data_IF_056312462849
#
_entry.id   IF_056312462849
#
_cell.length_a   1.000
_cell.length_b   1.000
_cell.length_c   1.000
_cell.angle_alpha   90.00
_cell.angle_beta   90.00
_cell.angle_gamma   90.00
#
_symmetry.space_group_name_H-M   'P 1'
#
loop_
_entity.id
_entity.type
_entity.pdbx_description
1 polymer ?
#
# COMPACT_ATOMS: atom_id res chain seq x y z
N UNK A 1 17.47 -17.46 2.84
CA UNK A 1 18.25 -16.73 3.68
C UNK A 1 17.21 -15.97 4.83
N UNK A 2 17.90 -15.26 5.91
CA UNK A 2 16.69 -14.71 6.41
C UNK A 2 17.79 -13.80 6.89
N UNK A 3 18.58 -13.00 6.40
CA UNK A 3 19.43 -11.79 6.97
C UNK A 3 20.40 -12.07 5.55
N UNK A 4 20.77 -10.48 5.21
CA UNK A 4 21.43 -10.20 4.37
C UNK A 4 22.65 -9.44 4.38
N UNK A 5 24.15 -9.01 4.83
CA UNK A 5 24.89 -8.48 5.47
C UNK A 5 24.62 -8.12 6.54
N UNK A 6 25.57 -8.25 7.65
CA UNK A 6 25.48 -8.13 8.91
C UNK A 6 25.59 -9.44 10.00
N UNK A 7 26.03 -9.40 11.34
CA UNK A 7 26.42 -10.63 12.10
C UNK A 7 25.12 -11.57 12.15
N UNK A 8 25.30 -12.96 11.64
CA UNK A 8 24.52 -13.84 11.61
C UNK A 8 23.42 -14.21 13.26
N UNK A 9 22.55 -14.36 12.94
CA UNK A 9 21.77 -14.67 14.17
C UNK A 9 22.28 -15.46 15.23
N UNK A 10 22.54 -15.65 16.39
CA UNK A 10 22.78 -16.94 16.87
C UNK A 10 21.55 -17.97 16.77
N UNK A 11 21.92 -19.38 16.20
CA UNK A 11 21.09 -20.13 15.26
C UNK A 11 20.20 -20.92 16.77
N UNK A 12 20.98 -20.63 18.38
CA UNK A 12 19.54 -20.97 19.59
C UNK A 12 18.31 -20.23 19.19
N UNK A 13 18.59 -18.93 18.48
CA UNK A 13 17.04 -17.93 18.51
C UNK A 13 16.17 -18.43 17.57
N UNK A 14 16.75 -18.64 16.61
CA UNK A 14 15.99 -19.72 15.42
C UNK A 14 15.39 -20.89 15.52
N UNK A 15 16.01 -21.63 16.70
CA UNK A 15 15.26 -22.83 17.02
C UNK A 15 14.46 -22.56 17.51
N UNK A 16 14.70 -21.94 18.80
CA UNK A 16 13.25 -21.42 20.14
C UNK A 16 11.83 -21.21 19.06
N UNK A 17 11.94 -20.35 18.13
CA UNK A 17 11.11 -19.72 17.31
C UNK A 17 10.27 -20.83 16.67
N UNK A 18 11.15 -21.58 15.85
CA UNK A 18 10.66 -22.84 15.36
C UNK A 18 9.87 -24.04 16.06
N UNK A 19 11.03 -24.28 16.94
CA UNK A 19 10.39 -25.18 17.73
C UNK A 19 9.07 -24.61 18.53
N UNK A 20 9.03 -23.16 18.82
CA UNK A 20 7.39 -22.52 19.24
C UNK A 20 6.37 -23.02 17.96
N UNK A 21 6.46 -22.23 17.23
CA UNK A 21 5.69 -22.51 16.09
C UNK A 21 5.52 -24.31 15.78
N UNK A 22 6.32 -25.02 15.51
CA UNK A 22 5.43 -26.64 15.65
C UNK A 22 5.06 -26.96 16.67
N UNK A 23 5.62 -26.51 17.95
CA UNK A 23 4.31 -27.37 19.06
C UNK A 23 3.20 -26.46 19.24
N UNK A 24 2.58 -25.35 18.33
CA UNK A 24 1.49 -24.46 18.57
C UNK A 24 1.07 -24.99 17.69
N UNK A 25 1.64 -26.31 16.40
CA UNK A 25 0.75 -26.84 15.70
C UNK A 25 0.64 -25.92 14.35
N UNK A 26 1.38 -24.75 14.26
CA UNK A 26 1.28 -23.72 13.06
C UNK A 26 2.48 -24.02 12.24
N UNK A 27 1.83 -23.59 10.57
CA UNK A 27 2.88 -24.17 9.41
C UNK A 27 2.86 -22.44 9.02
N UNK A 28 3.96 -22.44 8.34
CA UNK A 28 4.52 -21.46 7.02
C UNK A 28 3.40 -20.99 6.06
N UNK A 29 2.86 -20.01 5.62
CA UNK A 29 1.80 -19.98 4.70
C UNK A 29 2.78 -19.49 3.28
N UNK A 30 3.96 -19.48 2.99
CA UNK A 30 5.29 -19.08 2.44
C UNK A 30 4.63 -17.28 2.32
N UNK A 31 5.75 -16.90 1.08
CA UNK A 31 5.35 -15.72 0.48
C UNK A 31 5.94 -15.75 -1.05
N UNK A 32 5.58 -14.22 -1.54
CA UNK A 32 6.13 -13.94 -2.65
C UNK A 32 6.14 -12.92 -2.72
N UNK A 33 7.41 -12.31 -3.70
CA UNK A 33 8.50 -11.40 -2.79
C UNK A 33 9.62 -11.23 -2.51
N UNK A 34 10.33 -9.84 -1.97
CA UNK A 34 11.95 -9.82 -1.51
C UNK A 34 11.61 -10.93 0.13
N UNK A 35 12.53 -11.87 0.19
CA UNK A 35 12.60 -12.67 1.56
C UNK A 35 12.92 -11.66 2.37
N UNK A 36 13.17 -10.45 2.47
CA UNK A 36 13.59 -9.65 4.09
C UNK A 36 11.95 -9.12 3.78
N UNK A 37 11.87 -8.41 5.19
CA UNK A 37 10.75 -8.01 5.70
C UNK A 37 11.04 -6.48 6.16
N UNK A 38 12.27 -6.56 6.61
CA UNK A 38 12.79 -5.44 7.11
C UNK A 38 13.98 -4.86 6.76
N UNK A 39 14.24 -3.25 6.68
CA UNK A 39 15.78 -3.28 6.02
C UNK A 39 16.31 -1.77 6.40
N UNK A 40 17.67 -1.52 6.84
CA UNK A 40 18.04 -0.31 7.62
C UNK A 40 19.48 -0.02 7.02
N UNK A 41 19.48 1.22 6.77
CA UNK A 41 21.25 1.45 6.29
C UNK A 41 22.00 1.50 7.37
N UNK A 42 22.90 0.82 7.46
CA UNK A 42 24.30 1.20 8.39
C UNK A 42 25.27 1.46 8.19
N UNK A 43 26.36 2.81 8.97
CA UNK A 43 26.93 3.46 8.01
C UNK A 43 27.92 2.81 7.77
N UNK A 44 28.47 1.83 8.41
CA UNK A 44 29.83 1.14 8.04
C UNK A 44 29.47 0.15 6.72
N UNK A 45 27.92 -0.56 7.43
CA UNK A 45 27.70 -2.03 6.80
C UNK A 45 27.03 -2.19 5.08
N UNK A 46 26.87 -0.83 4.79
CA UNK A 46 25.79 -0.96 3.52
C UNK A 46 24.25 -1.15 4.46
N UNK A 47 23.58 -1.51 3.67
CA UNK A 47 22.27 -1.88 3.76
C UNK A 47 21.86 -3.30 4.21
N UNK A 48 21.46 -3.52 5.88
CA UNK A 48 20.94 -4.24 6.40
C UNK A 48 19.58 -5.01 6.18
N UNK A 49 19.46 -6.12 5.31
CA UNK A 49 18.04 -6.69 5.27
C UNK A 49 18.07 -8.01 6.14
N UNK A 50 16.56 -7.96 6.75
CA UNK A 50 16.39 -8.84 7.47
C UNK A 50 14.95 -9.31 7.09
N UNK A 51 14.33 -10.78 7.61
CA UNK A 51 13.52 -11.29 7.42
C UNK A 51 12.52 -11.18 9.20
N UNK A 52 11.80 -10.66 9.64
CA UNK A 52 11.32 -10.54 10.60
C UNK A 52 9.97 -11.19 10.96
N UNK A 53 9.16 -10.68 9.84
CA UNK A 53 7.68 -11.02 9.90
C UNK A 53 7.33 -12.38 8.69
N UNK A 54 6.48 -13.35 8.91
CA UNK A 54 6.21 -14.33 8.61
C UNK A 54 4.64 -14.27 8.98
N UNK A 55 3.86 -14.91 8.07
CA UNK A 55 1.87 -15.45 8.08
C UNK A 55 2.84 -16.85 8.26
N UNK A 56 1.77 -17.02 9.47
CA UNK A 56 1.54 -18.33 10.44
C UNK A 56 0.18 -18.59 9.97
N UNK A 57 -0.10 -19.84 10.23
CA UNK A 57 -1.85 -20.82 10.31
C UNK A 57 -1.74 -22.21 10.38
N UNK A 58 -2.53 -22.55 11.18
CA UNK A 58 -3.19 -23.79 11.30
C UNK A 58 -2.97 -25.08 10.34
N UNK A 59 -2.99 -26.15 10.13
CA UNK A 59 -3.26 -27.18 8.96
C UNK A 59 -4.38 -26.77 8.57
N UNK A 60 -5.94 -27.01 9.99
CA UNK A 60 -7.18 -27.00 9.48
C UNK A 60 -7.63 -25.61 8.85
N UNK A 61 -6.77 -24.27 9.04
CA UNK A 61 -7.14 -22.94 8.42
C UNK A 61 -6.49 -22.94 6.58
N UNK A 62 -5.16 -23.38 6.86
CA UNK A 62 -4.78 -23.93 5.15
C UNK A 62 -5.63 -24.64 4.44
N UNK A 63 -6.43 -25.92 4.89
CA UNK A 63 -7.40 -26.58 4.16
C UNK A 63 -8.39 -25.93 4.09
N UNK A 64 -8.88 -24.84 4.70
CA UNK A 64 -10.19 -24.23 4.15
C UNK A 64 -9.91 -23.04 3.16
N UNK A 65 -8.61 -22.38 3.34
CA UNK A 65 -8.48 -21.51 2.82
C UNK A 65 -7.10 -21.97 1.74
N UNK A 66 -7.42 -22.62 0.84
CA UNK A 66 -6.95 -23.37 -0.25
C UNK A 66 -6.12 -22.32 -1.56
N UNK A 67 -5.41 -22.00 -1.60
CA UNK A 67 -4.71 -21.12 -2.84
C UNK A 67 -4.55 -19.79 -1.80
N UNK A 68 -4.28 -19.51 -0.54
CA UNK A 68 -4.16 -18.33 0.45
C UNK A 68 -2.42 -17.91 -0.09
N UNK A 69 -2.37 -16.67 -0.83
CA UNK A 69 -1.24 -15.91 -1.36
C UNK A 69 -0.54 -14.89 -0.16
N UNK A 70 0.46 -15.13 0.20
CA UNK A 70 0.90 -14.32 1.13
C UNK A 70 2.27 -13.13 0.04
N UNK A 71 2.32 -11.86 0.35
CA UNK A 71 2.82 -11.11 -0.56
C UNK A 71 3.79 -9.99 0.33
N UNK A 72 4.98 -9.59 -0.45
CA UNK A 72 5.80 -8.72 0.67
C UNK A 72 5.20 -7.34 -0.05
N UNK A 73 4.95 -6.81 -0.05
CA UNK A 73 5.23 -5.21 -0.58
C UNK A 73 5.59 -4.19 0.28
N UNK A 74 6.30 -3.51 -0.94
CA UNK A 74 8.04 -2.52 -0.92
C UNK A 74 7.09 -1.11 0.34
N UNK A 75 7.93 -0.56 1.23
CA UNK A 75 7.14 1.12 1.96
C UNK A 75 8.37 1.71 1.89
N UNK A 76 7.84 3.24 0.84
CA UNK A 76 9.23 4.02 0.38
C UNK A 76 9.18 4.54 1.87
N UNK A 77 8.17 4.86 2.70
CA UNK A 77 7.98 5.14 3.78
C UNK A 77 8.44 4.59 5.41
N UNK A 78 8.88 3.42 5.18
CA UNK A 78 8.53 2.57 6.29
C UNK A 78 9.99 2.05 6.17
N UNK A 79 10.92 1.30 7.08
CA UNK A 79 11.58 0.30 7.04
C UNK A 79 11.34 -1.00 7.21
N UNK A 80 9.67 -1.00 7.27
CA UNK A 80 9.61 -3.04 6.94
C UNK A 80 8.40 -2.86 5.68
N UNK A 81 8.23 -4.11 5.13
CA UNK A 81 7.73 -4.23 4.21
C UNK A 81 6.12 -4.81 4.87
N UNK A 82 5.27 -4.14 4.17
CA UNK A 82 3.66 -4.74 4.37
C UNK A 82 3.72 -6.06 3.96
N UNK A 83 3.33 -7.01 4.23
CA UNK A 83 2.35 -8.30 4.60
C UNK A 83 1.15 -8.45 3.99
N UNK A 84 0.75 -8.47 2.70
CA UNK A 84 -0.74 -8.66 2.19
C UNK A 84 -0.95 -10.38 2.36
N UNK A 85 -2.18 -10.69 2.87
CA UNK A 85 -2.58 -12.21 3.23
C UNK A 85 -3.63 -12.12 1.97
N UNK A 86 -3.53 -13.00 0.86
CA UNK A 86 -4.80 -12.93 -0.05
C UNK A 86 -5.25 -13.76 -0.06
N UNK A 87 -6.59 -14.36 0.33
CA UNK A 87 -7.53 -15.54 0.41
C UNK A 87 -8.48 -15.81 -0.62
N UNK A 88 -8.66 -16.92 -1.41
CA UNK A 88 -9.27 -17.23 -1.77
C UNK A 88 -10.39 -17.22 -1.76
N UNK A 89 -11.20 -16.04 -2.46
CA UNK A 89 -12.26 -15.28 -2.17
C UNK A 89 -13.54 -16.30 -3.00
N UNK A 90 -14.39 -17.11 -2.75
CA UNK A 90 -15.71 -17.26 -3.35
C UNK A 90 -15.98 -16.06 -3.86
N UNK A 91 -16.36 -15.32 -5.59
CA UNK A 91 -16.15 -14.50 -5.87
C UNK A 91 -17.14 -13.21 -5.83
N UNK A 92 -17.35 -12.98 -4.15
CA UNK A 92 -18.10 -11.93 -4.04
C UNK A 92 -17.73 -10.33 -5.24
N UNK A 93 -18.57 -11.01 -6.05
CA UNK A 93 -18.36 -9.56 -6.51
C UNK A 93 -18.66 -8.03 -5.91
N UNK A 94 -18.07 -7.78 -5.09
CA UNK A 94 -18.39 -6.75 -4.50
C UNK A 94 -18.59 -5.86 -5.68
N UNK A 95 -20.13 -5.06 -5.94
CA UNK A 95 -20.16 -4.14 -6.86
C UNK A 95 -19.36 -2.81 -7.01
N UNK A 96 -18.74 -2.52 -8.23
CA UNK A 96 -17.81 -1.47 -8.33
C UNK A 96 -18.07 -0.32 -7.32
N UNK A 97 -18.12 0.33 -6.57
CA UNK A 97 -18.88 1.07 -5.89
C UNK A 97 -18.11 2.13 -6.66
N UNK A 98 -18.75 2.98 -7.17
CA UNK A 98 -18.21 4.39 -7.70
C UNK A 98 -17.40 5.25 -6.66
N UNK A 99 -15.94 5.71 -7.16
CA UNK A 99 -15.25 5.85 -6.12
C UNK A 99 -15.32 6.94 -5.78
N UNK A 100 -15.74 7.54 -4.10
CA UNK A 100 -16.04 8.90 -4.10
C UNK A 100 -15.56 9.79 -4.17
N UNK A 101 -15.74 11.22 -4.61
CA UNK A 101 -14.94 11.89 -4.98
C UNK A 101 -13.89 12.49 -3.17
N UNK A 102 -13.39 12.59 -3.51
CA UNK A 102 -11.99 12.96 -2.21
C UNK A 102 -11.03 14.06 -2.73
N UNK A 103 -10.61 15.14 -1.54
CA UNK A 103 -9.48 15.74 -2.13
C UNK A 103 -7.98 15.68 -1.62
N UNK A 104 -7.18 15.72 -2.47
CA UNK A 104 -6.36 15.75 -2.54
C UNK A 104 -5.34 16.78 -1.84
N UNK A 105 -4.46 16.47 -0.70
CA UNK A 105 -3.95 17.38 0.08
C UNK A 105 -2.63 17.66 -0.91
N UNK A 106 -2.32 16.75 -2.02
CA UNK A 106 -1.10 17.65 -2.93
C UNK A 106 -1.74 18.55 -3.71
N UNK A 107 -2.94 18.68 -3.77
CA UNK A 107 -3.46 19.99 -4.57
C UNK A 107 -3.17 21.33 -3.70
N UNK A 108 -3.18 21.69 -2.55
CA UNK A 108 -2.79 22.95 -1.73
C UNK A 108 -1.27 22.66 -2.24
N UNK A 109 -0.21 22.49 -2.75
CA UNK A 109 0.61 22.80 -3.32
C UNK A 109 0.80 23.58 -4.23
N UNK A 110 -0.17 23.52 -5.27
CA UNK A 110 0.00 24.55 -6.25
C UNK A 110 -1.19 25.35 -5.73
N UNK A 111 -0.24 26.51 -6.22
CA UNK A 111 -1.33 28.11 -5.39
C UNK A 111 -2.33 28.23 -6.82
N UNK A 112 -2.29 28.04 -7.54
CA UNK A 112 -3.50 27.95 -8.40
C UNK A 112 -4.72 26.74 -7.67
N UNK A 113 -4.33 26.19 -7.01
CA UNK A 113 -5.81 25.61 -6.48
C UNK A 113 -6.51 26.40 -5.57
N UNK A 114 -6.47 27.21 -5.31
CA UNK A 114 -7.20 28.72 -4.61
C UNK A 114 -8.34 29.25 -5.31
N UNK A 115 -7.28 29.70 -6.68
CA UNK A 115 -8.46 29.75 -7.99
C UNK A 115 -9.06 29.11 -8.43
N UNK A 116 -8.59 28.05 -8.39
CA UNK A 116 -9.78 27.13 -9.23
C UNK A 116 -10.93 26.85 -7.97
N UNK A 117 -10.85 26.74 -6.68
CA UNK A 117 -11.86 26.61 -6.20
C UNK A 117 -12.62 27.75 -6.15
N UNK A 118 -12.44 29.07 -5.79
CA UNK A 118 -12.80 30.15 -6.26
C UNK A 118 -13.59 30.39 -7.13
N UNK A 119 -13.27 30.47 -8.54
CA UNK A 119 -13.88 30.06 -9.69
C UNK A 119 -15.21 29.14 -9.67
N UNK A 120 -15.16 27.98 -9.40
CA UNK A 120 -15.73 27.26 -8.98
C UNK A 120 -17.09 27.23 -7.99
N UNK A 121 -16.71 27.88 -7.35
CA UNK A 121 -17.91 28.15 -6.26
C UNK A 121 -18.52 29.58 -6.49
N UNK A 122 -17.40 30.66 -7.07
CA UNK A 122 -18.71 31.68 -7.84
C UNK A 122 -19.20 31.16 -8.74
N UNK A 123 -19.38 30.19 -9.89
CA UNK A 123 -20.15 29.79 -10.74
C UNK A 123 -21.16 29.29 -10.33
N UNK A 124 -20.99 28.37 -9.08
CA UNK A 124 -22.18 27.55 -8.49
C UNK A 124 -23.46 28.38 -7.89
N UNK A 125 -22.61 29.29 -7.25
CA UNK A 125 -23.62 30.31 -6.42
C UNK A 125 -24.34 30.87 -7.69
N UNK A 126 -23.94 31.53 -8.69
CA UNK A 126 -24.82 32.41 -9.56
C UNK A 126 -25.47 31.36 -10.54
N UNK A 127 -25.61 30.15 -10.04
CA UNK A 127 -26.28 28.93 -11.36
C UNK A 127 -27.62 29.74 -10.78
N UNK A 128 -29.00 29.88 -11.92
CA UNK A 128 -30.27 30.00 -11.69
C UNK A 128 -31.15 28.95 -10.94
N UNK A 129 -30.59 27.87 -11.27
CA UNK A 129 -31.54 26.31 -10.83
C UNK A 129 -30.53 25.76 -9.73
N UNK A 130 -31.50 25.13 -8.81
CA UNK A 130 -31.25 24.23 -8.32
C UNK A 130 -30.53 24.86 -6.88
N UNK A 131 -30.15 24.22 -5.36
CA UNK A 131 -29.50 24.51 -4.55
C UNK A 131 -28.41 25.70 -4.35
N UNK A 132 -28.18 26.48 -3.76
CA UNK A 132 -26.56 27.47 -4.07
C UNK A 132 -25.06 26.56 -4.00
N UNK A 133 -25.48 26.20 -2.21
CA UNK A 133 -24.49 25.19 -1.79
C UNK A 133 -24.49 23.92 -2.68
N UNK A 134 -25.04 23.68 -2.87
CA UNK A 134 -25.46 22.07 -4.45
C UNK A 134 -24.35 22.30 -5.33
N UNK A 135 -24.89 23.45 -5.85
CA UNK A 135 -24.00 23.85 -7.19
C UNK A 135 -22.90 23.96 -6.91
N UNK A 136 -22.52 24.76 -5.75
CA UNK A 136 -20.95 25.07 -5.32
C UNK A 136 -19.89 23.98 -5.26
N UNK A 137 -20.72 22.82 -4.74
CA UNK A 137 -19.86 21.66 -4.73
C UNK A 137 -19.82 20.56 -5.48
N UNK A 138 -20.77 20.81 -6.36
CA UNK A 138 -20.54 19.57 -7.13
C UNK A 138 -19.68 20.89 -8.68
N UNK A 139 -19.85 22.08 -8.36
CA UNK A 139 -18.57 22.86 -9.63
C UNK A 139 -17.34 22.78 -8.90
N UNK A 140 -17.27 22.39 -8.04
CA UNK A 140 -15.96 22.98 -7.15
C UNK A 140 -15.52 21.01 -7.40
N UNK A 141 -15.99 20.07 -7.44
CA UNK A 141 -16.09 19.03 -7.25
C UNK A 141 -15.34 18.46 -8.88
N UNK A 142 -16.30 18.83 -9.95
CA UNK A 142 -15.65 18.70 -11.47
C UNK A 142 -14.68 19.48 -11.77
N UNK A 143 -14.46 20.78 -11.36
CA UNK A 143 -13.69 21.48 -11.99
C UNK A 143 -12.27 20.81 -11.56
N UNK A 144 -11.80 20.60 -10.00
CA UNK A 144 -10.87 20.10 -9.36
C UNK A 144 -10.83 18.49 -10.06
N UNK A 145 -11.62 17.88 -10.44
CA UNK A 145 -11.62 16.23 -10.95
C UNK A 145 -10.96 16.79 -12.44
N UNK A 146 -11.39 18.14 -12.98
CA UNK A 146 -11.14 18.23 -14.37
C UNK A 146 -9.47 18.98 -14.77
N UNK A 147 -9.61 19.67 -13.59
CA UNK A 147 -7.63 20.45 -13.26
C UNK A 147 -6.80 19.43 -12.90
N UNK A 148 -7.23 18.39 -11.90
CA UNK A 148 -6.05 17.33 -11.38
C UNK A 148 -5.80 16.28 -12.92
N UNK A 149 -6.72 15.78 -13.49
CA UNK A 149 -6.48 15.07 -14.79
C UNK A 149 -5.86 16.01 -15.78
N UNK A 150 -5.10 17.48 -15.86
CA UNK A 150 -4.88 17.84 -16.78
C UNK A 150 -3.03 18.85 -16.34
N UNK A 151 -3.38 18.84 -15.07
CA UNK A 151 -2.07 19.08 -14.27
C UNK A 151 -0.90 18.00 -13.44
N UNK A 152 -1.84 17.46 -13.15
CA UNK A 152 -1.25 16.24 -12.20
C UNK A 152 -1.34 15.01 -12.71
N UNK A 153 -2.40 14.85 -13.77
CA UNK A 153 -2.69 12.97 -14.61
C UNK A 153 -2.78 12.56 -13.37
N UNK A 154 -2.28 11.63 -13.63
CA UNK A 154 -2.50 10.09 -13.02
C UNK A 154 -1.29 9.64 -11.93
N UNK A 155 -1.36 10.67 -11.00
CA UNK A 155 -0.18 10.81 -9.69
C UNK A 155 -0.79 9.24 -9.40
N UNK A 156 -1.38 8.52 -9.34
CA UNK A 156 -1.96 6.93 -8.87
C UNK A 156 -0.85 6.37 -8.92
N UNK A 157 -1.24 6.24 -10.90
CA UNK A 157 -0.54 5.36 -11.98
C UNK A 157 0.97 5.30 -11.49
N UNK A 158 1.30 6.58 -11.17
CA UNK A 158 3.23 7.12 -11.23
C UNK A 158 3.07 6.59 -10.18
N UNK A 159 2.56 6.74 -9.01
CA UNK A 159 2.87 6.12 -7.33
C UNK A 159 2.90 4.59 -7.90
N UNK A 160 2.03 3.78 -8.30
CA UNK A 160 1.89 2.56 -8.48
C UNK A 160 3.20 2.15 -9.67
N UNK A 161 3.40 2.71 -10.16
CA UNK A 161 4.51 2.27 -11.19
C UNK A 161 6.12 2.93 -10.60
N UNK A 162 6.07 3.35 -9.26
CA UNK A 162 6.98 3.66 -9.14
C UNK A 162 7.08 2.87 -7.34
N UNK A 163 6.18 2.25 -7.69
CA UNK A 163 6.42 1.07 -6.08
C UNK A 163 6.63 -0.43 -6.77
N UNK A 164 6.03 -0.26 -7.74
CA UNK A 164 6.46 -1.72 -8.49
C UNK A 164 7.83 -1.86 -8.61
N UNK A 165 8.47 -0.56 -9.51
CA UNK A 165 9.67 -0.64 -9.61
C UNK A 165 10.84 -1.16 -8.67
N UNK A 166 10.36 -0.06 -7.36
CA UNK A 166 10.72 -0.33 -5.83
C UNK A 166 10.84 -1.40 -5.67
N UNK A 167 9.58 -2.63 -5.93
CA UNK A 167 9.43 -3.77 -5.51
C UNK A 167 10.42 -4.56 -6.22
N UNK A 168 10.54 -4.38 -7.55
CA UNK A 168 11.26 -5.14 -8.24
C UNK A 168 12.87 -5.24 -7.93
N UNK A 169 13.54 -3.77 -7.51
CA UNK A 169 14.13 -3.63 -7.47
C UNK A 169 14.92 -4.24 -6.10
N UNK A 170 13.85 -4.52 -4.97
CA UNK A 170 14.12 -4.81 -3.59
C UNK A 170 14.13 -6.36 -3.52
N UNK A 171 13.76 -6.68 -4.67
CA UNK A 171 13.28 -8.55 -5.05
C UNK A 171 15.04 -9.21 -5.48
N UNK A 172 15.80 -8.57 -5.38
CA UNK A 172 17.28 -8.51 -6.15
C UNK A 172 17.67 -7.33 -5.70
N UNK A 173 18.29 -7.55 -4.01
CA UNK A 173 19.38 -6.31 -3.33
C UNK A 173 20.79 -6.74 -3.74
#
# INVERSE_FOLDING_TARGET
MEKHEGCLRLAKQMDRSCLAIHHCGFVNLGFVGSPYTWSRNHPEKGRIFIRLDRALATTSWTSLFQGTTVHHLSMSTSNHSMLVVTLPSARHHRPRLKRPFLFEAMWLRDPRCDEVVQEAWMEGLYKPVGSPITNCFNNCKERLETWNKTEFGHVERQITRLEKKLQALEQNP
#
